data_IF_522561595898
#
_entry.id   IF_522561595898
#
_cell.length_a   1.000
_cell.length_b   1.000
_cell.length_c   1.000
_cell.angle_alpha   90.00
_cell.angle_beta   90.00
_cell.angle_gamma   90.00
#
_symmetry.space_group_name_H-M   'P 1'
#
loop_
_entity.id
_entity.type
_entity.pdbx_description
1 polymer ?
#
# COMPACT_ATOMS: atom_id res chain seq x y z
N UNK A 1 11.45 11.89 -14.82
CA UNK A 1 11.43 11.51 -16.82
C UNK A 1 12.22 10.70 -16.01
N UNK A 2 11.42 9.65 -15.53
CA UNK A 2 12.00 7.82 -15.06
C UNK A 2 11.09 6.73 -15.80
N UNK A 3 10.16 7.41 -15.82
CA UNK A 3 9.11 6.75 -15.85
C UNK A 3 8.81 5.81 -17.21
N UNK A 4 9.28 6.39 -18.27
CA UNK A 4 9.10 5.80 -19.89
C UNK A 4 10.09 4.64 -20.02
N UNK A 5 11.09 4.40 -19.00
CA UNK A 5 11.90 3.41 -19.64
C UNK A 5 11.74 1.80 -19.16
N UNK A 6 10.66 1.99 -18.26
CA UNK A 6 10.67 0.61 -17.40
C UNK A 6 9.41 -0.08 -18.79
N UNK A 7 8.19 0.61 -19.12
CA UNK A 7 7.59 0.28 -19.76
C UNK A 7 7.77 -0.41 -21.11
N UNK A 8 9.20 -0.18 -21.37
CA UNK A 8 9.12 -0.94 -22.63
C UNK A 8 10.25 -2.08 -22.48
N UNK A 9 10.46 -2.42 -21.16
CA UNK A 9 11.56 -3.37 -21.17
C UNK A 9 10.30 -4.93 -20.77
N UNK A 10 9.00 -4.35 -20.46
CA UNK A 10 8.07 -5.86 -20.26
C UNK A 10 7.14 -5.68 -21.28
N UNK A 11 6.50 -6.88 -21.61
CA UNK A 11 5.33 -7.09 -22.69
C UNK A 11 3.92 -6.30 -22.16
N UNK A 12 3.32 -6.17 -22.42
CA UNK A 12 1.64 -6.34 -22.27
C UNK A 12 1.10 -6.99 -21.49
N UNK A 13 1.08 -8.63 -21.48
CA UNK A 13 0.84 -9.03 -20.83
C UNK A 13 1.26 -9.14 -19.45
N UNK A 14 3.04 -9.09 -19.42
CA UNK A 14 4.11 -9.23 -17.97
C UNK A 14 3.50 -8.19 -17.77
N UNK A 15 3.15 -6.43 -17.58
CA UNK A 15 2.66 -5.41 -17.30
C UNK A 15 1.07 -5.44 -16.56
N UNK A 16 0.31 -6.70 -17.00
CA UNK A 16 -1.04 -6.86 -16.68
C UNK A 16 -0.90 -7.67 -15.75
N UNK A 17 -0.19 -8.88 -16.07
CA UNK A 17 -0.37 -9.52 -14.89
C UNK A 17 0.78 -9.32 -13.79
N UNK A 18 1.43 -8.49 -14.01
CA UNK A 18 2.19 -7.79 -12.49
C UNK A 18 1.23 -6.35 -11.85
N UNK A 19 0.86 -5.43 -12.55
CA UNK A 19 -0.34 -4.86 -11.90
C UNK A 19 -1.25 -5.64 -11.25
N UNK A 20 -1.86 -6.53 -11.87
CA UNK A 20 -2.56 -7.38 -10.83
C UNK A 20 -2.08 -8.01 -9.82
N UNK A 21 -1.10 -8.45 -9.44
CA UNK A 21 -0.14 -8.59 -8.53
C UNK A 21 -0.42 -7.47 -7.82
N UNK A 22 0.06 -6.46 -7.57
CA UNK A 22 0.08 -4.82 -7.34
C UNK A 22 -0.80 -4.63 -7.09
N UNK A 23 -2.22 -4.61 -7.62
CA UNK A 23 -3.56 -4.12 -7.02
C UNK A 23 -3.78 -4.97 -5.65
N UNK A 24 -3.57 -6.35 -5.81
CA UNK A 24 -3.92 -7.26 -4.34
C UNK A 24 -3.08 -6.99 -3.24
N UNK A 25 -1.88 -6.13 -3.67
CA UNK A 25 -0.94 -5.72 -2.35
C UNK A 25 -1.41 -4.67 -2.01
N UNK A 26 -1.68 -3.49 -2.43
CA UNK A 26 -2.46 -2.29 -2.61
C UNK A 26 -3.56 -3.01 -1.38
N UNK A 27 -4.61 -3.40 -1.74
CA UNK A 27 -6.18 -3.64 -1.20
C UNK A 27 -5.61 -4.47 0.60
N UNK A 28 -4.31 -5.26 0.10
CA UNK A 28 -4.06 -5.35 1.65
C UNK A 28 -3.27 -4.91 2.27
N UNK A 29 -2.54 -4.16 1.61
CA UNK A 29 -1.91 -3.00 2.71
C UNK A 29 -3.20 -1.72 3.11
N UNK A 30 -4.07 -1.40 2.21
CA UNK A 30 -5.61 -0.78 2.99
C UNK A 30 -5.72 -1.40 4.26
N UNK A 31 -5.84 -2.61 3.95
CA UNK A 31 -6.36 -3.61 5.26
C UNK A 31 -5.90 -3.66 5.98
N UNK A 32 -4.48 -3.60 6.43
CA UNK A 32 -3.31 -3.79 7.35
C UNK A 32 -3.24 -1.79 7.85
N UNK A 33 -3.27 -1.44 7.01
CA UNK A 33 -3.45 0.06 7.57
C UNK A 33 -4.97 0.24 8.07
N UNK A 34 -5.68 -0.06 8.38
CA UNK A 34 -7.57 0.19 9.08
C UNK A 34 -7.16 -0.71 10.09
N UNK A 35 -6.22 -2.13 9.89
CA UNK A 35 -5.62 -2.75 11.14
C UNK A 35 -5.27 -1.91 12.64
N UNK A 36 -4.22 -1.52 11.59
CA UNK A 36 -3.10 -0.88 12.60
C UNK A 36 -3.63 0.13 13.04
N UNK A 37 -4.54 1.25 12.53
CA UNK A 37 -5.07 2.03 12.67
C UNK A 37 -6.15 1.97 14.13
N UNK A 38 -6.48 1.05 13.61
CA UNK A 38 -7.78 0.34 14.45
C UNK A 38 -7.26 -0.51 15.69
N UNK A 39 -6.38 -0.78 16.13
CA UNK A 39 -5.39 -1.33 17.12
C UNK A 39 -4.62 0.32 17.87
N UNK A 40 -4.14 1.03 17.39
CA UNK A 40 -4.00 2.70 18.07
C UNK A 40 -5.03 2.87 18.41
N UNK A 41 -6.38 3.05 17.98
CA UNK A 41 -7.69 3.35 18.96
C UNK A 41 -7.28 2.55 20.35
N UNK A 42 -7.57 1.24 19.99
CA UNK A 42 -8.38 0.75 20.85
C UNK A 42 -7.53 -0.16 21.92
N UNK A 43 -6.02 0.00 21.92
CA UNK A 43 -5.35 -0.79 22.50
C UNK A 43 -5.37 -0.33 24.10
N UNK A 44 -5.55 -1.50 25.35
CA UNK A 44 -5.75 -1.14 26.25
C UNK A 44 -4.09 -1.51 27.17
N UNK A 45 -4.31 -1.15 28.89
CA UNK A 45 -3.67 -2.33 29.71
C UNK A 45 -2.31 -1.22 29.85
N UNK A 46 -1.10 -1.80 30.80
CA UNK A 46 -0.36 -1.38 31.63
C UNK A 46 1.05 -0.67 30.24
N UNK A 47 1.29 -1.60 28.65
CA UNK A 47 1.68 -1.34 27.59
C UNK A 47 1.23 0.15 26.89
N UNK A 48 0.22 0.68 27.36
CA UNK A 48 -1.05 1.43 26.29
C UNK A 48 0.32 2.43 25.50
N UNK A 49 0.80 3.31 25.85
CA UNK A 49 1.55 4.46 25.45
C UNK A 49 2.66 4.03 24.09
N UNK A 50 3.09 2.98 24.54
CA UNK A 50 4.59 1.98 24.30
C UNK A 50 3.12 1.54 22.80
N UNK A 51 2.46 0.84 22.66
CA UNK A 51 1.96 -0.17 21.96
C UNK A 51 1.15 1.10 20.96
N UNK A 52 0.24 2.14 21.67
CA UNK A 52 -0.38 3.37 20.97
C UNK A 52 0.55 3.61 19.66
N UNK A 53 2.13 4.30 19.66
CA UNK A 53 2.74 5.31 19.36
C UNK A 53 3.43 3.71 18.23
N UNK A 54 3.47 2.58 18.81
CA UNK A 54 4.28 1.43 17.73
C UNK A 54 3.11 1.62 16.45
N UNK A 55 1.76 1.30 16.99
CA UNK A 55 0.58 1.45 15.95
C UNK A 55 0.42 2.77 15.53
N UNK A 56 0.68 3.56 15.49
CA UNK A 56 0.97 4.81 14.55
C UNK A 56 1.66 4.86 14.10
N UNK A 57 3.11 4.58 14.30
CA UNK A 57 4.07 4.00 13.37
C UNK A 57 3.98 3.60 12.11
N UNK A 58 3.15 2.49 12.56
CA UNK A 58 3.03 1.37 11.39
C UNK A 58 1.68 2.08 10.58
N UNK A 59 1.02 2.40 11.34
CA UNK A 59 -0.29 3.19 10.13
C UNK A 59 0.44 4.39 9.59
N UNK A 60 1.41 4.80 10.01
CA UNK A 60 1.76 6.34 9.02
C UNK A 60 2.93 5.43 8.33
N UNK A 61 3.22 4.53 8.35
CA UNK A 61 4.90 4.18 7.08
C UNK A 61 3.45 3.26 5.98
N UNK A 62 2.73 2.80 6.33
CA UNK A 62 1.22 1.87 5.68
C UNK A 62 1.01 3.41 4.60
N UNK A 63 0.56 4.29 4.76
CA UNK A 63 -0.14 5.45 4.71
C UNK A 63 0.81 5.64 3.07
N UNK A 64 2.10 5.88 3.54
CA UNK A 64 3.34 6.27 2.47
C UNK A 64 3.51 5.26 1.23
N UNK A 65 2.98 4.03 2.08
CA UNK A 65 3.46 2.39 1.14
C UNK A 65 1.94 2.65 -0.11
N UNK A 66 1.04 2.61 0.39
CA UNK A 66 -0.27 3.02 -0.03
C UNK A 66 0.12 3.74 -1.54
N UNK A 67 0.74 4.94 -1.42
CA UNK A 67 0.38 5.89 -2.16
C UNK A 67 1.63 5.65 -3.26
N UNK A 68 2.67 5.04 -2.74
CA UNK A 68 3.79 4.03 -3.25
C UNK A 68 3.32 3.07 -4.25
N UNK A 69 2.66 2.25 -3.57
CA UNK A 69 2.09 1.09 -4.41
C UNK A 69 1.25 1.38 -5.47
N UNK A 70 0.15 2.30 -5.17
CA UNK A 70 -0.66 2.83 -6.18
C UNK A 70 -0.34 3.39 -7.63
N UNK A 71 0.68 4.64 -7.19
CA UNK A 71 1.82 5.03 -8.22
C UNK A 71 2.25 3.90 -8.88
N UNK A 72 2.90 2.53 -8.56
CA UNK A 72 3.29 1.55 -9.30
C UNK A 72 2.89 1.61 -10.06
N UNK A 73 1.01 0.71 -9.98
CA UNK A 73 0.19 0.40 -10.38
C UNK A 73 -0.08 1.57 -12.14
N UNK A 74 0.33 2.63 -11.74
CA UNK A 74 -0.36 3.92 -12.97
C UNK A 74 1.14 3.71 -13.98
N UNK A 75 2.56 3.64 -12.95
CA UNK A 75 3.47 3.50 -13.69
C UNK A 75 3.61 1.87 -14.76
N UNK A 76 3.26 1.21 -14.05
CA UNK A 76 2.37 -0.38 -15.09
C UNK A 76 1.33 0.24 -16.40
N UNK A 77 1.06 1.04 -16.50
CA UNK A 77 -0.49 1.32 -17.46
C UNK A 77 -1.39 1.17 -17.04
N UNK A 78 -2.02 0.56 -15.43
CA UNK A 78 -3.08 0.16 -15.06
C UNK A 78 -3.80 1.51 -14.41
N UNK A 79 -4.87 1.44 -14.03
CA UNK A 79 -5.31 2.09 -13.05
C UNK A 79 -5.23 1.88 -11.68
N UNK A 80 -5.11 2.23 -10.82
CA UNK A 80 -5.34 2.26 -9.50
C UNK A 80 -6.67 2.06 -9.07
N UNK A 81 -7.15 1.02 -8.38
CA UNK A 81 -8.22 1.11 -7.71
C UNK A 81 -8.80 1.63 -6.71
N UNK A 82 -9.66 2.25 -6.53
CA UNK A 82 -9.99 3.67 -5.35
C UNK A 82 -11.12 3.53 -4.74
N UNK A 83 -11.46 1.74 -4.80
CA UNK A 83 -12.89 1.69 -3.89
C UNK A 83 -12.38 0.36 -3.28
N UNK A 84 -13.12 -0.20 -2.48
CA UNK A 84 -12.39 -1.26 -1.55
C UNK A 84 -13.71 -2.62 -1.47
#
# INVERSE_FOLDING_TARGET
MQSTVIAHALSTEQRERMATGVKQLLADTYVLYLKTQGFHWNVVGPNFIALHELFEQHYTELQGAIDTIAERIRILGAFAPATF
#
